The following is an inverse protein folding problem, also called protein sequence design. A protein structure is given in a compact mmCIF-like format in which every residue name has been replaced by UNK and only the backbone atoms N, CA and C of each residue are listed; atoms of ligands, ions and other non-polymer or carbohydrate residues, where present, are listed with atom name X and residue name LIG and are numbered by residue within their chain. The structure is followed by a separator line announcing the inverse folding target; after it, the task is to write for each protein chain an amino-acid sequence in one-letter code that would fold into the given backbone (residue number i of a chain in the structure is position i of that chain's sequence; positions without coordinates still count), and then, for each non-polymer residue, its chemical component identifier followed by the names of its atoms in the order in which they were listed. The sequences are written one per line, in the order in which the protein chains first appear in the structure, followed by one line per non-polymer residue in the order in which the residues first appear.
data_IF_332640260263
#
_entry.id   IF_332640260263
#
_cell.length_a   1.000
_cell.length_b   1.000
_cell.length_c   1.000
_cell.angle_alpha   90.00
_cell.angle_beta   90.00
_cell.angle_gamma   90.00
#
_symmetry.space_group_name_H-M   'P 1'
#
loop_
_entity.id
_entity.type
_entity.pdbx_description
1 polymer ?
#
# COMPACT_ATOMS: atom_id res chain seq x y z
N UNK A 1 20.11 -64.45 33.79
CA UNK A 1 20.29 -63.40 35.11
C UNK A 1 21.12 -62.12 34.51
N UNK A 2 20.16 -61.15 34.36
CA UNK A 2 20.54 -59.87 34.09
C UNK A 2 21.37 -59.20 35.46
N UNK A 3 22.86 -58.59 35.31
CA UNK A 3 23.03 -57.81 35.96
C UNK A 3 24.03 -56.28 34.86
N UNK A 4 23.51 -55.37 35.81
CA UNK A 4 23.81 -53.90 34.80
C UNK A 4 24.74 -53.46 34.82
N UNK A 5 25.01 -52.59 33.47
CA UNK A 5 26.33 -51.83 33.26
C UNK A 5 25.84 -50.85 34.20
N UNK A 6 26.83 -50.18 35.03
CA UNK A 6 26.55 -48.89 35.57
C UNK A 6 27.21 -47.66 34.46
N UNK A 7 26.45 -46.63 34.77
CA UNK A 7 26.99 -45.28 33.53
C UNK A 7 27.48 -44.26 34.48
N UNK A 8 28.90 -44.62 34.55
CA UNK A 8 29.81 -43.63 34.96
C UNK A 8 29.84 -42.29 33.94
N UNK A 9 29.28 -42.39 32.68
CA UNK A 9 29.41 -41.27 31.61
C UNK A 9 29.04 -40.17 32.07
N UNK A 10 27.87 -40.49 32.90
CA UNK A 10 26.79 -39.26 32.84
C UNK A 10 27.25 -38.00 33.98
N UNK A 11 27.42 -38.05 34.97
CA UNK A 11 28.07 -37.30 35.80
C UNK A 11 29.53 -36.26 35.57
N UNK A 12 30.34 -36.76 34.47
CA UNK A 12 31.39 -36.09 34.44
C UNK A 12 31.65 -34.99 33.36
N UNK A 13 30.57 -35.02 32.66
CA UNK A 13 29.74 -34.64 31.12
C UNK A 13 29.26 -33.35 31.88
N UNK A 14 27.82 -33.76 32.48
CA UNK A 14 27.22 -32.53 33.32
C UNK A 14 28.05 -31.29 34.08
N UNK A 15 29.56 -32.02 34.84
CA UNK A 15 30.20 -31.44 35.43
C UNK A 15 31.17 -30.20 34.63
N UNK A 16 31.23 -30.86 33.71
CA UNK A 16 32.42 -29.77 32.70
C UNK A 16 31.42 -28.77 31.39
N UNK A 17 30.26 -29.53 31.50
CA UNK A 17 29.39 -27.94 30.87
C UNK A 17 28.86 -27.18 31.63
N UNK A 18 28.78 -27.10 32.71
CA UNK A 18 28.42 -26.57 33.77
C UNK A 18 29.55 -25.66 33.88
N UNK A 19 30.59 -25.76 34.37
CA UNK A 19 31.79 -25.46 34.32
C UNK A 19 31.78 -24.47 33.53
N UNK A 20 31.86 -25.08 32.02
CA UNK A 20 32.39 -24.13 30.60
C UNK A 20 31.17 -23.16 30.69
N UNK A 21 30.01 -23.37 30.65
CA UNK A 21 28.74 -21.73 30.73
C UNK A 21 29.40 -21.32 32.20
N UNK A 22 29.40 -21.14 33.21
CA UNK A 22 29.70 -20.84 34.36
C UNK A 22 31.09 -19.35 34.06
N UNK A 23 31.93 -19.94 33.71
CA UNK A 23 33.55 -19.56 33.16
C UNK A 23 32.82 -18.24 32.10
N UNK A 24 32.25 -18.38 31.09
CA UNK A 24 31.79 -17.72 30.09
C UNK A 24 31.06 -16.32 30.51
N UNK A 25 30.11 -16.36 31.35
CA UNK A 25 29.84 -15.29 32.09
C UNK A 25 30.19 -14.43 32.93
N UNK A 26 31.42 -15.36 33.48
CA UNK A 26 32.31 -14.63 34.33
C UNK A 26 33.42 -13.67 33.35
N UNK A 27 33.33 -14.03 32.19
CA UNK A 27 34.22 -13.37 31.45
C UNK A 27 33.83 -12.05 30.97
N UNK A 28 32.69 -12.73 30.12
CA UNK A 28 31.98 -11.61 30.07
C UNK A 28 31.41 -10.49 30.32
N UNK A 29 31.24 -10.59 31.84
CA UNK A 29 31.29 -9.35 32.89
C UNK A 29 32.35 -8.50 32.64
N UNK A 30 33.34 -8.72 32.68
CA UNK A 30 34.66 -8.03 33.21
C UNK A 30 34.97 -6.70 31.77
N UNK A 31 34.35 -7.09 30.27
CA UNK A 31 34.40 -6.59 29.27
C UNK A 31 32.98 -5.71 28.60
N UNK A 32 31.42 -6.39 29.14
CA UNK A 32 30.89 -5.28 28.56
C UNK A 32 30.20 -4.37 28.51
N UNK A 33 29.55 -3.43 27.67
CA UNK A 33 28.82 -1.99 27.94
C UNK A 33 28.21 -1.52 29.20
N UNK A 34 28.83 -0.81 30.25
CA UNK A 34 27.68 -0.43 31.57
C UNK A 34 26.63 0.65 30.35
N UNK A 35 25.61 0.40 29.92
CA UNK A 35 24.76 1.24 29.08
C UNK A 35 24.40 2.40 29.95
N UNK A 36 24.95 2.83 30.94
CA UNK A 36 24.53 4.15 31.90
C UNK A 36 23.55 3.81 33.14
N UNK A 37 23.81 2.81 33.16
CA UNK A 37 23.59 2.19 34.54
C UNK A 37 24.20 1.30 36.11
N UNK A 38 25.65 1.93 35.39
CA UNK A 38 26.70 1.43 35.94
C UNK A 38 26.97 0.02 36.27
N UNK A 39 25.90 -0.81 35.72
CA UNK A 39 26.34 -2.65 35.80
C UNK A 39 26.49 -2.90 34.34
N UNK A 40 27.08 -4.15 34.35
CA UNK A 40 27.58 -4.67 33.20
C UNK A 40 26.47 -5.47 32.29
N UNK A 41 26.73 -5.61 31.18
CA UNK A 41 25.32 -6.67 30.64
C UNK A 41 25.28 -7.92 31.52
N UNK A 42 26.04 -8.63 31.44
CA UNK A 42 26.02 -10.10 32.21
C UNK A 42 25.15 -9.65 33.61
N UNK A 43 25.70 -8.71 34.22
CA UNK A 43 25.68 -8.72 35.41
C UNK A 43 23.90 -8.41 35.74
N UNK A 44 23.70 -7.13 34.88
CA UNK A 44 22.16 -7.28 34.60
C UNK A 44 21.34 -8.22 34.32
N UNK A 45 21.68 -9.13 33.72
CA UNK A 45 21.08 -10.36 33.34
C UNK A 45 20.82 -11.15 34.19
N UNK A 46 22.08 -11.59 34.98
CA UNK A 46 21.77 -12.13 36.05
C UNK A 46 20.89 -11.94 37.14
N UNK A 47 21.01 -10.21 37.76
CA UNK A 47 20.57 -10.03 38.19
C UNK A 47 19.10 -9.76 38.30
N UNK A 48 18.76 -9.56 36.84
CA UNK A 48 17.35 -9.64 36.20
C UNK A 48 16.83 -10.98 36.15
N UNK A 49 17.56 -12.12 35.79
CA UNK A 49 17.16 -13.77 36.07
C UNK A 49 16.43 -13.73 37.37
N UNK A 50 17.80 -13.52 38.33
CA UNK A 50 17.29 -14.21 40.02
C UNK A 50 16.44 -13.13 40.51
N UNK A 51 15.75 -11.53 39.96
CA UNK A 51 14.47 -11.37 40.28
C UNK A 51 13.46 -11.93 39.71
N UNK A 52 13.43 -11.92 38.68
CA UNK A 52 11.99 -12.42 37.63
C UNK A 52 11.49 -13.88 38.69
N UNK A 53 13.10 -14.97 39.06
CA UNK A 53 12.58 -16.01 39.90
C UNK A 53 12.19 -15.21 41.21
N UNK A 54 12.27 -14.49 41.88
CA UNK A 54 11.77 -13.96 43.17
C UNK A 54 10.43 -13.32 43.02
N UNK A 55 9.07 -14.04 42.93
CA UNK A 55 7.64 -13.57 43.01
C UNK A 55 7.30 -12.38 43.96
N UNK A 56 8.27 -12.19 44.52
CA UNK A 56 8.30 -10.78 45.64
C UNK A 56 9.34 -9.62 45.92
N UNK A 57 10.13 -10.00 44.84
CA UNK A 57 11.68 -9.07 44.65
C UNK A 57 11.89 -8.47 45.95
N UNK A 58 12.84 -7.91 45.77
CA UNK A 58 12.94 -6.49 47.42
C UNK A 58 12.07 -5.53 47.34
N UNK A 59 11.18 -5.41 48.06
CA UNK A 59 9.88 -4.45 48.27
C UNK A 59 10.45 -3.32 49.06
N UNK A 60 11.67 -3.15 49.25
CA UNK A 60 12.43 -1.96 50.29
C UNK A 60 12.77 -1.39 48.50
N UNK A 61 12.79 -1.82 47.57
CA UNK A 61 13.21 -0.83 46.30
C UNK A 61 11.76 -0.50 45.64
N UNK A 62 10.63 -0.71 45.93
CA UNK A 62 9.83 -0.28 46.06
C UNK A 62 8.90 1.36 45.56
N UNK A 63 9.91 1.90 46.73
CA UNK A 63 10.08 3.45 46.73
C UNK A 63 11.20 3.94 46.30
N UNK A 64 11.00 4.04 45.32
CA UNK A 64 11.82 4.56 44.26
C UNK A 64 11.42 6.06 44.10
N UNK A 65 12.21 6.98 44.83
CA UNK A 65 11.68 8.36 44.61
C UNK A 65 12.27 8.98 43.33
N UNK A 66 11.45 9.25 42.51
CA UNK A 66 11.88 9.85 41.03
C UNK A 66 12.40 11.13 41.93
N UNK A 67 13.61 11.81 41.85
CA UNK A 67 13.82 13.06 41.49
C UNK A 67 13.47 13.80 40.47
N UNK A 68 12.70 14.97 40.23
CA UNK A 68 12.31 15.90 39.48
C UNK A 68 13.65 16.13 38.19
N UNK A 69 13.00 15.25 37.15
CA UNK A 69 14.17 15.39 35.89
C UNK A 69 14.56 16.67 35.98
N UNK A 70 16.28 17.03 35.93
CA UNK A 70 16.77 18.13 35.54
C UNK A 70 15.96 18.82 34.22
N UNK A 71 15.79 19.91 34.21
CA UNK A 71 15.05 21.01 33.40
C UNK A 71 15.78 20.78 32.01
N UNK A 72 15.71 20.97 31.24
CA UNK A 72 16.01 21.32 29.81
C UNK A 72 16.45 21.98 29.50
N UNK A 73 18.12 21.87 29.85
CA UNK A 73 19.30 22.79 29.82
C UNK A 73 19.14 23.37 28.13
N UNK A 74 18.55 24.29 28.66
CA UNK A 74 18.09 25.56 27.19
C UNK A 74 19.36 26.65 27.17
N UNK A 75 20.06 26.68 25.84
CA UNK A 75 21.15 27.14 25.73
C UNK A 75 20.91 28.83 26.42
N UNK A 76 21.83 29.54 26.53
CA UNK A 76 21.97 30.93 27.03
C UNK A 76 20.91 31.98 25.99
N UNK A 77 20.20 33.07 26.15
CA UNK A 77 19.86 33.22 25.33
C UNK A 77 20.70 33.90 23.88
N UNK A 78 21.59 34.34 24.13
CA UNK A 78 22.65 34.51 23.15
C UNK A 78 23.14 33.29 22.01
N UNK A 79 22.73 32.75 22.65
CA UNK A 79 23.38 31.05 21.70
C UNK A 79 22.46 30.75 20.59
N UNK A 80 20.77 31.21 21.33
CA UNK A 80 19.21 30.92 20.59
C UNK A 80 19.56 31.61 19.10
N UNK A 81 20.30 32.95 19.11
CA UNK A 81 20.24 33.75 17.87
C UNK A 81 21.18 33.24 16.87
N UNK A 82 21.93 32.52 17.68
CA UNK A 82 22.55 31.27 16.42
C UNK A 82 22.40 30.24 15.70
N UNK A 83 21.08 29.73 16.18
CA UNK A 83 20.70 28.38 15.90
C UNK A 83 20.06 28.82 14.34
N UNK A 84 20.06 27.80 13.75
CA UNK A 84 19.36 28.08 12.47
C UNK A 84 17.70 28.41 12.41
N UNK A 85 17.25 29.03 11.95
CA UNK A 85 15.93 29.51 11.71
C UNK A 85 15.13 28.01 11.52
N UNK A 86 14.19 27.72 12.59
CA UNK A 86 12.93 27.09 12.44
C UNK A 86 12.37 26.47 10.89
N UNK A 87 12.68 25.16 10.58
CA UNK A 87 11.98 25.06 9.01
C UNK A 87 10.57 25.14 9.13
N UNK A 88 10.02 26.58 8.22
CA UNK A 88 8.79 26.81 7.65
C UNK A 88 7.76 25.61 7.60
N UNK A 89 6.42 25.66 7.91
CA UNK A 89 5.94 24.66 7.78
C UNK A 89 5.41 24.91 6.26
N UNK A 90 5.71 23.61 5.15
CA UNK A 90 5.58 23.56 4.30
C UNK A 90 4.32 23.19 3.73
N UNK A 91 3.51 23.16 4.40
CA UNK A 91 1.99 22.55 4.40
C UNK A 91 0.74 23.53 5.15
N UNK A 92 0.75 24.33 4.47
CA UNK A 92 0.18 26.16 4.41
C UNK A 92 0.13 26.38 3.20
N UNK A 93 -0.54 26.83 2.18
CA UNK A 93 -1.17 27.84 1.38
C UNK A 93 -0.34 29.06 1.05
N UNK A 94 -0.60 29.76 2.37
CA UNK A 94 0.10 30.72 2.96
C UNK A 94 2.11 30.85 2.98
N UNK A 95 2.89 29.68 2.69
CA UNK A 95 4.01 29.03 2.86
C UNK A 95 4.37 28.79 1.53
N UNK A 96 3.47 27.90 1.15
CA UNK A 96 3.45 27.00 -0.44
C UNK A 96 2.06 27.18 -1.14
N UNK A 97 2.14 27.88 -2.52
CA UNK A 97 0.94 28.17 -3.40
C UNK A 97 0.71 26.91 -3.92
N UNK A 98 1.82 25.61 -3.58
CA UNK A 98 1.21 24.78 -4.48
C UNK A 98 0.74 23.21 -3.61
N UNK A 99 0.25 24.14 -2.53
CA UNK A 99 -0.15 23.30 -1.27
C UNK A 99 -1.38 23.21 -1.55
N UNK A 100 -2.03 21.62 -1.15
CA UNK A 100 -3.61 21.10 -1.44
C UNK A 100 -4.41 22.43 -0.80
N UNK A 101 -5.42 22.50 -0.96
CA UNK A 101 -6.40 23.37 -0.67
C UNK A 101 -7.41 22.60 0.44
N UNK A 102 -7.28 22.91 1.57
CA UNK A 102 -8.45 22.28 3.22
C UNK A 102 -9.92 22.45 2.74
N UNK A 103 -10.54 20.97 2.87
CA UNK A 103 -12.08 21.44 2.69
C UNK A 103 -12.69 22.87 3.23
N UNK A 104 -12.24 23.43 3.81
CA UNK A 104 -13.29 24.03 4.46
C UNK A 104 -12.53 25.90 3.91
N UNK A 105 -11.64 25.92 3.44
CA UNK A 105 -10.72 26.77 2.68
C UNK A 105 -11.63 26.92 1.32
N UNK A 106 -11.44 25.61 0.84
CA UNK A 106 -12.33 25.07 -0.48
C UNK A 106 -13.87 25.69 -0.08
N UNK A 107 -14.17 25.28 0.40
CA UNK A 107 -15.86 25.74 0.35
C UNK A 107 -15.98 27.41 1.28
N UNK A 108 -15.20 28.07 1.51
CA UNK A 108 -15.04 29.61 1.89
C UNK A 108 -14.99 29.81 0.50
N UNK A 109 -13.83 29.99 -0.51
CA UNK A 109 -13.39 30.19 -1.34
C UNK A 109 -14.65 29.76 -2.28
N UNK A 110 -15.49 29.06 -2.53
CA UNK A 110 -16.46 28.64 -3.43
C UNK A 110 -17.75 29.47 -3.17
N UNK A 111 -17.83 29.93 -1.86
CA UNK A 111 -18.75 30.77 -1.20
C UNK A 111 -18.92 31.97 -2.17
N UNK A 112 -17.39 32.22 -1.78
CA UNK A 112 -16.62 33.81 -1.96
C UNK A 112 -17.04 33.98 -3.91
N UNK A 113 -16.49 33.09 -4.66
CA UNK A 113 -16.49 32.98 -6.00
C UNK A 113 -18.51 32.99 -6.27
N UNK A 114 -19.04 32.23 -5.46
CA UNK A 114 -20.92 32.58 -5.63
C UNK A 114 -21.53 34.02 -5.04
N UNK A 115 -20.58 34.66 -4.27
CA UNK A 115 -21.58 35.90 -3.95
C UNK A 115 -20.63 36.59 -5.03
N UNK A 116 -19.45 36.76 -5.57
CA UNK A 116 -19.04 37.96 -6.53
C UNK A 116 -19.91 37.43 -7.82
N UNK A 117 -19.99 36.14 -7.94
CA UNK A 117 -20.94 36.21 -9.30
C UNK A 117 -22.43 36.13 -9.21
N UNK A 118 -22.86 36.34 -7.95
CA UNK A 118 -24.55 36.42 -8.06
C UNK A 118 -25.16 37.18 -8.79
N UNK A 119 -24.60 37.89 -9.50
CA UNK A 119 -25.66 38.46 -10.18
C UNK A 119 -25.40 38.35 -11.97
N UNK A 120 -24.39 36.94 -12.48
CA UNK A 120 -23.89 37.23 -13.89
C UNK A 120 -24.46 35.73 -14.10
N UNK A 121 -25.56 35.89 -15.01
CA UNK A 121 -26.46 34.71 -15.73
C UNK A 121 -25.85 33.51 -16.33
N UNK A 122 -24.14 34.02 -17.18
CA UNK A 122 -23.33 33.03 -17.32
C UNK A 122 -22.15 32.33 -16.59
N UNK A 123 -22.97 32.41 -15.27
CA UNK A 123 -21.63 31.77 -14.17
C UNK A 123 -22.13 30.50 -14.05
N UNK A 124 -21.20 30.00 -13.77
CA UNK A 124 -21.29 28.43 -13.59
C UNK A 124 -20.47 27.52 -12.47
N UNK A 125 -20.96 27.63 -11.12
CA UNK A 125 -20.57 27.37 -10.08
C UNK A 125 -19.46 25.48 -10.47
N UNK A 126 -18.71 25.15 -10.01
CA UNK A 126 -17.64 24.15 -10.01
C UNK A 126 -18.21 22.97 -9.23
N UNK A 127 -19.32 23.45 -8.61
CA UNK A 127 -20.13 22.82 -7.79
C UNK A 127 -20.78 21.77 -8.59
N UNK A 128 -21.80 22.55 -9.71
CA UNK A 128 -21.69 21.76 -10.65
C UNK A 128 -21.13 20.36 -11.29
N UNK A 129 -20.37 19.84 -10.64
CA UNK A 129 -19.81 18.69 -11.19
C UNK A 129 -20.48 17.71 -12.42
N UNK A 130 -20.05 18.33 -13.38
CA UNK A 130 -20.36 17.58 -15.01
C UNK A 130 -20.61 18.98 -16.05
N UNK A 131 -19.28 18.33 -16.83
CA UNK A 131 -19.78 18.84 -17.90
C UNK A 131 -21.02 18.64 -18.68
N UNK A 132 -22.12 19.29 -18.92
CA UNK A 132 -23.44 18.47 -19.49
C UNK A 132 -24.25 18.97 -18.55
N UNK A 133 -25.54 19.19 -18.48
CA UNK A 133 -26.68 19.52 -17.48
C UNK A 133 -26.64 18.35 -16.14
N UNK A 134 -26.40 18.91 -15.35
CA UNK A 134 -26.55 17.92 -13.83
C UNK A 134 -25.59 16.47 -14.13
N UNK A 135 -24.56 17.06 -14.53
CA UNK A 135 -23.92 15.53 -14.53
C UNK A 135 -23.83 14.68 -15.78
N UNK A 136 -24.47 14.85 -16.41
CA UNK A 136 -24.76 13.97 -17.38
C UNK A 136 -24.70 14.55 -18.86
N UNK A 137 -23.18 13.75 -19.39
CA UNK A 137 -22.69 14.04 -20.35
C UNK A 137 -23.53 14.23 -21.70
N UNK A 138 -23.54 15.53 -22.43
CA UNK A 138 -24.19 15.73 -23.67
C UNK A 138 -24.08 14.57 -24.65
N UNK A 139 -25.35 13.84 -25.38
CA UNK A 139 -25.33 12.78 -26.66
C UNK A 139 -23.82 12.80 -27.51
N UNK A 140 -23.56 13.59 -27.65
CA UNK A 140 -22.17 14.12 -28.93
C UNK A 140 -21.25 13.92 -27.30
N UNK A 141 -20.88 14.23 -26.56
CA UNK A 141 -19.60 13.63 -25.69
C UNK A 141 -19.86 12.16 -25.23
N UNK A 142 -20.76 11.69 -25.00
CA UNK A 142 -20.81 9.95 -24.55
C UNK A 142 -20.40 9.43 -25.78
N UNK A 143 -20.64 9.86 -27.43
CA UNK A 143 -20.74 8.64 -28.36
C UNK A 143 -18.60 9.62 -28.53
N UNK A 144 -18.31 10.66 -28.12
CA UNK A 144 -16.48 11.00 -28.36
C UNK A 144 -15.75 10.08 -27.51
N UNK A 145 -16.86 10.42 -26.19
CA UNK A 145 -16.06 9.33 -24.61
C UNK A 145 -16.04 7.73 -25.57
N UNK A 146 -16.79 7.01 -26.23
CA UNK A 146 -17.14 5.56 -26.12
C UNK A 146 -15.95 5.87 -27.58
N UNK A 147 -15.53 6.31 -28.50
CA UNK A 147 -15.23 6.12 -29.72
C UNK A 147 -13.68 6.10 -29.11
N UNK A 148 -13.33 7.26 -28.39
CA UNK A 148 -12.02 7.16 -27.13
C UNK A 148 -11.78 5.95 -26.23
N UNK A 149 -12.91 5.85 -25.86
CA UNK A 149 -12.76 4.17 -25.00
C UNK A 149 -12.27 3.00 -26.14
N UNK A 150 -13.10 3.22 -27.52
CA UNK A 150 -12.94 1.79 -27.96
C UNK A 150 -11.75 1.77 -28.66
N UNK A 151 -10.87 3.10 -29.09
CA UNK A 151 -9.65 3.30 -29.70
C UNK A 151 -8.92 2.63 -28.96
N UNK A 152 -8.69 2.92 -27.83
CA UNK A 152 -7.94 2.58 -26.59
C UNK A 152 -7.82 1.13 -26.26
N UNK A 153 -9.19 0.82 -26.36
CA UNK A 153 -9.64 -0.70 -26.35
C UNK A 153 -8.90 -1.88 -27.29
N UNK A 154 -9.13 -1.13 -28.27
CA UNK A 154 -9.09 -1.73 -29.98
C UNK A 154 -7.32 -1.92 -29.78
N UNK A 155 -6.87 -0.73 -30.04
CA UNK A 155 -5.13 -0.31 -29.57
C UNK A 155 -4.52 -1.75 -29.24
N UNK A 156 -5.10 -2.62 -28.32
CA UNK A 156 -4.15 -3.88 -27.47
C UNK A 156 -3.39 -3.27 -26.45
N UNK A 157 -3.28 -2.15 -26.90
CA UNK A 157 -1.52 -1.29 -26.14
C UNK A 157 -2.62 -1.00 -24.78
N UNK A 158 -3.59 -0.64 -24.27
CA UNK A 158 -4.19 0.44 -22.65
C UNK A 158 -4.17 -1.04 -21.70
N UNK A 159 -4.23 -2.08 -22.37
CA UNK A 159 -4.34 -3.33 -22.10
C UNK A 159 -3.33 -4.14 -21.75
N UNK A 160 -1.99 -3.98 -22.41
CA UNK A 160 -0.70 -4.69 -22.46
C UNK A 160 0.26 -4.21 -22.22
N UNK A 161 0.61 -2.45 -22.35
CA UNK A 161 1.66 -2.18 -23.26
C UNK A 161 2.04 -1.16 -21.59
N UNK A 162 0.98 -0.80 -21.20
CA UNK A 162 1.35 -0.01 -19.90
C UNK A 162 1.33 -0.66 -18.48
N UNK A 163 2.01 -1.27 -17.46
CA UNK A 163 1.64 -1.57 -16.08
C UNK A 163 0.93 -0.32 -15.23
N UNK A 164 -0.25 -0.97 -14.77
CA UNK A 164 -1.05 -0.04 -13.93
C UNK A 164 -0.87 -0.41 -12.38
N UNK A 165 -0.77 -1.55 -12.28
CA UNK A 165 -0.17 -1.94 -11.03
C UNK A 165 0.99 -2.78 -10.80
N UNK A 166 1.59 -2.72 -9.38
CA UNK A 166 3.00 -3.29 -8.91
C UNK A 166 3.11 -5.00 -9.08
N UNK A 167 1.55 -4.85 -9.01
CA UNK A 167 1.19 -6.69 -8.82
C UNK A 167 1.31 -7.29 -10.15
N UNK A 168 1.53 -5.91 -11.44
CA UNK A 168 1.03 -6.64 -12.61
C UNK A 168 2.39 -7.22 -13.59
N UNK A 169 1.65 -8.35 -14.43
CA UNK A 169 3.16 -9.03 -15.07
C UNK A 169 3.51 -7.89 -16.23
N UNK A 170 4.98 -8.93 -16.54
CA UNK A 170 5.63 -7.97 -17.50
C UNK A 170 4.79 -8.19 -18.58
N UNK A 171 5.08 -6.93 -19.49
CA UNK A 171 4.19 -6.96 -20.90
C UNK A 171 4.62 -7.85 -21.77
N UNK A 172 5.77 -8.48 -22.16
CA UNK A 172 5.61 -9.54 -22.55
C UNK A 172 5.04 -11.13 -22.28
N UNK A 173 4.24 -11.17 -21.84
CA UNK A 173 3.44 -11.77 -21.15
C UNK A 173 2.11 -11.81 -21.38
N UNK A 174 2.27 -10.19 -21.39
CA UNK A 174 0.70 -10.04 -21.78
C UNK A 174 0.42 -9.50 -23.20
N UNK A 175 1.52 -9.41 -23.92
CA UNK A 175 1.24 -9.35 -25.07
C UNK A 175 0.65 -10.20 -25.86
N UNK A 176 -0.14 -10.38 -26.85
CA UNK A 176 -0.75 -11.02 -27.93
C UNK A 176 0.12 -11.22 -29.30
N UNK A 177 0.37 -12.02 -30.05
CA UNK A 177 0.93 -11.04 -31.58
C UNK A 177 -0.21 -10.50 -32.09
N UNK A 178 -0.10 -9.26 -33.46
CA UNK A 178 -1.19 -8.35 -33.72
C UNK A 178 -2.09 -9.21 -34.44
N UNK A 179 -1.39 -9.89 -35.64
CA UNK A 179 -2.27 -10.79 -36.58
C UNK A 179 -3.16 -11.55 -35.59
N UNK A 180 -3.28 -12.06 -34.70
CA UNK A 180 -4.33 -13.07 -33.87
C UNK A 180 -5.09 -11.85 -33.23
N UNK A 181 -4.97 -10.72 -32.91
CA UNK A 181 -6.18 -9.70 -32.59
C UNK A 181 -6.99 -8.81 -33.41
N UNK A 182 -6.75 -9.41 -35.02
CA UNK A 182 -7.67 -8.84 -36.04
C UNK A 182 -8.33 -9.81 -36.94
N UNK A 183 -7.95 -11.69 -36.49
CA UNK A 183 -9.09 -12.51 -36.97
C UNK A 183 -9.83 -12.76 -36.56
N UNK A 184 -11.07 -12.13 -36.35
CA UNK A 184 -12.46 -12.10 -36.21
C UNK A 184 -13.45 -13.06 -36.30
N UNK A 185 -12.83 -13.73 -37.32
CA UNK A 185 -13.60 -15.03 -38.10
C UNK A 185 -14.30 -14.49 -39.26
N UNK A 186 -15.18 -15.15 -39.51
CA UNK A 186 -16.22 -14.62 -40.56
C UNK A 186 -17.78 -13.64 -39.63
N UNK A 187 -17.94 -12.92 -40.30
CA UNK A 187 -18.84 -11.97 -39.09
C UNK A 187 -20.43 -12.44 -39.82
N UNK A 188 -21.25 -13.04 -38.16
CA UNK A 188 -22.52 -13.61 -38.59
C UNK A 188 -23.23 -13.30 -39.38
N UNK A 189 -23.06 -11.97 -39.57
CA UNK A 189 -24.04 -11.63 -40.78
C UNK A 189 -23.33 -12.24 -42.34
N UNK A 190 -22.54 -12.34 -42.51
CA UNK A 190 -22.20 -13.47 -43.80
C UNK A 190 -22.71 -15.15 -43.44
N UNK A 191 -22.51 -15.92 -42.42
CA UNK A 191 -23.27 -16.82 -42.09
C UNK A 191 -24.54 -16.72 -42.42
N UNK A 192 -25.57 -15.80 -41.70
CA UNK A 192 -26.69 -15.60 -41.65
C UNK A 192 -27.02 -15.39 -43.29
N UNK A 193 -26.51 -14.82 -44.26
CA UNK A 193 -26.42 -14.74 -45.72
C UNK A 193 -26.30 -16.17 -46.58
N UNK A 194 -25.42 -16.73 -45.62
CA UNK A 194 -25.20 -18.09 -46.45
C UNK A 194 -26.28 -18.82 -46.08
N UNK A 195 -26.72 -19.57 -45.10
CA UNK A 195 -27.77 -19.79 -44.36
C UNK A 195 -29.61 -19.86 -45.13
N UNK A 196 -29.54 -18.38 -45.70
CA UNK A 196 -30.43 -17.94 -45.70
C UNK A 196 -30.82 -18.34 -47.69
N UNK A 197 -29.32 -18.68 -48.16
CA UNK A 197 -28.82 -18.69 -49.51
C UNK A 197 -29.57 -20.34 -49.47
N UNK A 198 -28.99 -21.07 -48.72
CA UNK A 198 -28.58 -22.09 -48.64
C UNK A 198 -30.31 -23.00 -48.70
N UNK A 199 -30.92 -22.29 -47.98
CA UNK A 199 -32.34 -22.39 -47.13
C UNK A 199 -33.26 -22.37 -48.81
N UNK A 200 -32.96 -21.03 -49.27
CA UNK A 200 -33.54 -20.71 -51.15
C UNK A 200 -33.44 -21.84 -51.73
N UNK A 201 -32.02 -22.48 -52.26
CA UNK A 201 -31.46 -23.36 -53.09
C UNK A 201 -32.49 -24.81 -52.63
N UNK A 202 -32.37 -24.93 -50.97
CA UNK A 202 -33.03 -26.60 -50.76
C UNK A 202 -34.47 -26.56 -50.83
N UNK A 203 -35.04 -25.00 -51.33
CA UNK A 203 -36.85 -25.10 -51.75
C UNK A 203 -36.74 -24.87 -53.26
N UNK A 204 -35.82 -24.58 -53.79
CA UNK A 204 -36.11 -24.50 -55.25
C UNK A 204 -36.12 -25.96 -55.52
N UNK A 205 -37.07 -26.61 -56.19
CA UNK A 205 -37.50 -27.73 -56.36
C UNK A 205 -38.65 -28.36 -56.00
N UNK A 206 -39.24 -28.23 -54.69
CA UNK A 206 -39.78 -28.74 -54.28
C UNK A 206 -41.17 -28.00 -54.25
N UNK A 207 -41.94 -28.07 -55.33
CA UNK A 207 -43.75 -28.05 -55.70
C UNK A 207 -44.55 -28.53 -54.47
N UNK A 208 -44.83 -28.65 -53.29
CA UNK A 208 -45.70 -29.35 -52.85
C UNK A 208 -47.27 -29.20 -53.50
N UNK A 209 -47.13 -28.48 -54.60
CA UNK A 209 -48.80 -28.74 -55.52
C UNK A 209 -48.62 -29.30 -56.99
N UNK A 210 -47.19 -29.87 -56.98
CA UNK A 210 -47.20 -30.05 -58.13
C UNK A 210 -47.27 -31.55 -58.58
N UNK A 211 -48.27 -32.24 -59.49
CA UNK A 211 -48.43 -33.83 -59.67
C UNK A 211 -47.68 -33.99 -60.86
N UNK A 212 -46.93 -33.99 -61.42
CA UNK A 212 -46.30 -33.82 -62.74
C UNK A 212 -44.24 -34.14 -62.70
N UNK A 213 -43.93 -33.97 -61.70
CA UNK A 213 -42.54 -34.39 -61.43
C UNK A 213 -41.72 -35.61 -61.41
#
# INVERSE_FOLDING_TARGET
MNMMQGNAQGLGMFRTVVGITAIGVLLGACTSPTYGTGKTAAEQLVDDLGNATSITGDQTKRNLKYGPRPGLVVPAQSRAEQLAAPQQNMANRESNPQWVESPEETRERLRDEADANKNNPHYRSPLLAGNGTAGQMTESQKWEAFRKAKADAQGGSVVNAQRRFLTDPPAEYRSVPQDQLTDLGEPEQKKEKRRKKEAAVANTGKSWWNPFQ
#
